data_IF_985002815721
#
_entry.id   IF_985002815721
#
_cell.length_a   1.000
_cell.length_b   1.000
_cell.length_c   1.000
_cell.angle_alpha   90.00
_cell.angle_beta   90.00
_cell.angle_gamma   90.00
#
_symmetry.space_group_name_H-M   'P 1'
#
loop_
_entity.id
_entity.type
_entity.pdbx_description
1 polymer ?
#
# COMPACT_ATOMS: atom_id res chain seq x y z
N UNK A 1 -27.51 6.56 -9.36
CA UNK A 1 -26.14 7.27 -10.09
C UNK A 1 -24.99 7.22 -8.56
N UNK A 2 -23.55 6.78 -8.40
CA UNK A 2 -23.19 6.58 -7.42
C UNK A 2 -22.30 8.04 -7.28
N UNK A 3 -21.97 8.77 -6.25
CA UNK A 3 -21.85 9.90 -4.82
C UNK A 3 -20.42 9.00 -4.13
N UNK A 4 -19.47 10.14 -3.88
CA UNK A 4 -19.14 9.90 -2.79
C UNK A 4 -19.75 9.30 -1.38
N UNK A 5 -20.92 10.49 -1.00
CA UNK A 5 -21.42 10.28 -0.15
C UNK A 5 -22.38 8.85 0.10
N UNK A 6 -22.92 8.04 -0.85
CA UNK A 6 -23.50 6.97 -1.25
C UNK A 6 -22.62 5.95 -0.94
N UNK A 7 -21.22 5.91 -1.41
CA UNK A 7 -20.09 4.82 -1.50
C UNK A 7 -19.15 5.52 0.10
N UNK A 8 -19.38 6.30 0.61
CA UNK A 8 -19.20 6.64 2.25
C UNK A 8 -20.57 5.44 2.80
N UNK A 9 -21.65 6.02 3.03
CA UNK A 9 -22.48 5.44 3.87
C UNK A 9 -22.70 3.87 3.45
N UNK A 10 -22.24 3.22 2.63
CA UNK A 10 -22.37 1.84 2.40
C UNK A 10 -20.93 1.42 2.87
N UNK A 11 -19.87 1.75 2.96
CA UNK A 11 -18.75 1.67 3.66
C UNK A 11 -18.91 1.47 5.03
N UNK A 12 -19.80 2.66 5.94
CA UNK A 12 -19.73 2.66 7.04
C UNK A 12 -21.07 1.64 7.60
N UNK A 13 -21.85 1.31 6.91
CA UNK A 13 -23.20 0.13 6.83
C UNK A 13 -22.37 -1.33 6.84
N UNK A 14 -21.36 -1.18 6.52
CA UNK A 14 -20.57 -2.40 6.19
C UNK A 14 -19.29 -2.63 6.83
N UNK A 15 -18.82 -1.70 7.92
CA UNK A 15 -17.87 -1.73 8.53
C UNK A 15 -17.24 -2.68 9.82
N UNK A 16 -19.07 -2.99 10.37
CA UNK A 16 -19.09 -3.75 11.22
C UNK A 16 -18.86 -5.24 11.03
N UNK A 17 -19.25 -5.58 9.80
CA UNK A 17 -19.74 -6.60 9.19
C UNK A 17 -18.59 -7.53 9.18
N UNK A 18 -18.96 -9.30 9.42
CA UNK A 18 -18.02 -10.29 9.35
C UNK A 18 -17.15 -10.41 7.89
N UNK A 19 -18.33 -10.16 6.75
CA UNK A 19 -18.14 -10.37 5.81
C UNK A 19 -17.64 -8.90 5.00
N UNK A 20 -17.06 -7.93 5.74
CA UNK A 20 -16.55 -6.21 5.35
C UNK A 20 -15.82 -6.55 3.77
N UNK A 21 -15.06 -7.70 3.70
CA UNK A 21 -14.19 -7.69 2.87
C UNK A 21 -14.71 -8.55 0.94
N UNK A 22 -15.40 -8.98 1.85
CA UNK A 22 -16.84 -9.13 0.39
C UNK A 22 -17.39 -7.99 -0.45
N UNK A 23 -17.61 -7.06 0.52
CA UNK A 23 -17.71 -5.55 -0.44
C UNK A 23 -16.92 -5.04 -1.96
N UNK A 24 -15.75 -5.55 -1.79
CA UNK A 24 -15.05 -5.40 -3.20
C UNK A 24 -15.86 -5.79 -4.38
N UNK A 25 -16.67 -6.91 -3.87
CA UNK A 25 -17.36 -7.48 -5.27
C UNK A 25 -18.23 -6.75 -5.49
N UNK A 26 -18.88 -5.77 -5.01
CA UNK A 26 -19.61 -4.87 -5.61
C UNK A 26 -18.94 -3.77 -6.20
N UNK A 27 -17.42 -3.19 -6.24
CA UNK A 27 -16.91 -2.20 -6.86
C UNK A 27 -16.45 -2.95 -8.07
N UNK A 28 -15.77 -4.50 -7.96
CA UNK A 28 -15.70 -4.89 -9.78
C UNK A 28 -16.56 -5.01 -10.22
N UNK A 29 -17.73 -5.32 -10.13
CA UNK A 29 -18.82 -5.41 -10.39
C UNK A 29 -19.71 -3.69 -10.87
N UNK A 30 -18.93 -2.67 -10.44
CA UNK A 30 -19.70 -1.23 -10.22
C UNK A 30 -18.30 -0.66 -10.39
N UNK A 31 -17.46 -0.58 -11.75
CA UNK A 31 -16.51 -0.05 -12.00
C UNK A 31 -16.70 1.92 -12.06
N UNK A 32 -17.80 2.17 -12.37
CA UNK A 32 -17.76 3.54 -11.91
C UNK A 32 -17.91 4.40 -10.70
N UNK A 33 -17.96 3.06 -9.44
CA UNK A 33 -17.89 3.82 -8.24
C UNK A 33 -16.30 3.86 -7.77
N UNK A 34 -15.59 3.12 -8.63
CA UNK A 34 -14.16 3.04 -8.29
C UNK A 34 -13.50 4.34 -8.04
N UNK A 35 -13.46 6.09 -8.36
CA UNK A 35 -13.19 7.09 -8.19
C UNK A 35 -13.37 7.33 -6.93
N UNK A 36 -14.63 7.44 -6.35
CA UNK A 36 -14.88 7.63 -4.84
C UNK A 36 -14.74 6.66 -3.96
N UNK A 37 -14.39 5.49 -4.09
CA UNK A 37 -13.70 4.60 -3.02
C UNK A 37 -12.14 5.41 -3.04
N UNK A 38 -11.37 5.03 -4.19
CA UNK A 38 -9.63 5.93 -4.08
C UNK A 38 -10.36 7.56 -3.24
N UNK A 39 -11.00 8.60 -3.60
CA UNK A 39 -11.00 9.56 -3.14
C UNK A 39 -11.44 9.44 -1.35
N UNK A 40 -12.12 8.56 -1.23
CA UNK A 40 -12.54 8.42 -0.02
C UNK A 40 -11.46 7.39 0.31
N UNK A 41 -10.60 6.44 0.66
CA UNK A 41 -9.23 6.42 0.61
C UNK A 41 -8.21 7.06 1.57
N UNK A 42 -8.12 8.33 0.11
CA UNK A 42 -7.56 9.40 0.26
C UNK A 42 -7.81 10.69 1.58
N UNK A 43 -8.87 10.31 1.54
CA UNK A 43 -9.79 11.54 2.59
C UNK A 43 -8.86 12.05 3.67
N UNK A 44 -9.07 13.12 4.21
CA UNK A 44 -8.79 13.29 6.02
C UNK A 44 -9.99 13.24 6.66
N UNK A 45 -10.82 11.74 5.89
CA UNK A 45 -11.91 11.74 7.08
C UNK A 45 -11.87 11.14 8.04
N UNK A 46 -12.15 11.26 9.26
CA UNK A 46 -12.45 9.71 10.60
C UNK A 46 -12.33 8.48 10.11
N UNK A 47 -11.73 8.32 11.04
CA UNK A 47 -11.75 6.41 11.01
C UNK A 47 -13.31 5.87 11.20
N UNK A 48 -13.31 4.72 10.86
CA UNK A 48 -12.62 3.92 9.89
C UNK A 48 -12.75 4.55 7.84
N UNK A 49 -13.24 4.81 7.76
CA UNK A 49 -13.84 5.58 6.34
C UNK A 49 -12.55 5.73 5.74
N UNK A 50 -11.17 6.32 5.20
CA UNK A 50 -10.04 6.41 4.57
C UNK A 50 -9.30 4.67 5.05
N UNK A 51 -9.23 4.00 6.09
CA UNK A 51 -8.82 2.89 6.45
C UNK A 51 -9.51 1.78 5.53
N UNK A 52 -10.29 1.64 5.85
CA UNK A 52 -11.03 0.60 5.35
C UNK A 52 -11.73 0.81 3.78
N UNK A 53 -11.83 1.95 2.97
CA UNK A 53 -11.45 2.48 1.91
C UNK A 53 -10.15 1.54 1.28
N UNK A 54 -9.07 1.92 1.81
CA UNK A 54 -7.49 1.20 1.13
C UNK A 54 -7.75 -0.26 1.26
N UNK A 55 -8.20 -0.58 2.29
CA UNK A 55 -8.03 -2.15 2.46
C UNK A 55 -8.86 -2.66 1.59
N UNK A 56 -9.84 -2.29 0.89
CA UNK A 56 -11.21 -2.23 -0.27
C UNK A 56 -9.99 -2.57 -1.29
N UNK A 57 -9.01 -1.88 -1.55
CA UNK A 57 -8.37 -1.61 -2.58
C UNK A 57 -7.25 -2.52 -3.00
N UNK A 58 -6.63 -2.98 -2.11
CA UNK A 58 -6.10 -4.27 -1.92
C UNK A 58 -6.78 -5.63 -1.84
N UNK A 59 -8.23 -5.71 -2.14
CA UNK A 59 -8.67 -6.56 -2.41
C UNK A 59 -9.20 -6.62 -4.06
N UNK A 60 -9.61 -5.52 -4.10
CA UNK A 60 -9.69 -5.27 -5.46
C UNK A 60 -8.31 -5.77 -6.99
N UNK A 61 -7.12 -5.42 -6.32
CA UNK A 61 -6.12 -5.07 -7.11
C UNK A 61 -5.65 -6.07 -7.01
N UNK A 62 -5.84 -7.34 -5.73
CA UNK A 62 -5.42 -8.66 -6.18
C UNK A 62 -6.36 -9.79 -7.18
N UNK A 63 -7.43 -9.10 -7.36
CA UNK A 63 -8.99 -9.49 -8.46
C UNK A 63 -8.40 -9.16 -9.40
N UNK A 64 -8.59 -8.14 -9.32
CA UNK A 64 -7.99 -7.58 -11.13
C UNK A 64 -7.79 -6.38 -10.85
N UNK A 65 -5.94 -6.16 -11.30
CA UNK A 65 -5.09 -5.05 -11.16
C UNK A 65 -5.39 -4.08 -12.21
N UNK A 66 -5.80 -4.51 -13.42
CA UNK A 66 -6.63 -3.61 -14.60
C UNK A 66 -7.45 -2.30 -14.21
N UNK A 67 -8.58 -3.03 -13.23
CA UNK A 67 -9.43 -1.71 -12.29
C UNK A 67 -8.52 -0.39 -11.85
N UNK A 68 -7.77 -0.80 -10.77
CA UNK A 68 -6.71 0.54 -10.25
C UNK A 68 -5.63 0.59 -10.82
N UNK A 69 -5.04 0.33 -12.23
CA UNK A 69 -4.30 1.06 -13.14
C UNK A 69 -4.39 2.35 -13.33
N UNK A 70 -5.90 3.16 -13.87
CA UNK A 70 -6.29 4.27 -13.92
C UNK A 70 -5.62 5.46 -12.92
N UNK A 71 -5.91 4.59 -11.77
CA UNK A 71 -5.51 5.71 -10.60
C UNK A 71 -4.00 5.33 -10.02
N UNK A 72 -3.39 4.78 -10.46
CA UNK A 72 -2.10 4.57 -10.00
C UNK A 72 -1.08 5.88 -9.64
N UNK A 73 -1.57 6.88 -10.34
CA UNK A 73 -0.54 8.39 -10.31
C UNK A 73 -1.19 8.81 -8.93
N UNK A 74 -2.13 9.13 -9.10
CA UNK A 74 -3.07 9.23 -7.45
C UNK A 74 -2.99 8.84 -6.32
N UNK A 75 -3.14 6.67 -6.35
CA UNK A 75 -2.07 6.08 -5.25
C UNK A 75 -1.34 6.90 -4.86
N UNK A 76 -0.07 6.66 -6.31
CA UNK A 76 1.30 6.93 -5.44
C UNK A 76 1.32 8.27 -4.76
N UNK A 77 1.29 9.18 -5.08
CA UNK A 77 0.43 10.54 -4.49
C UNK A 77 0.25 10.52 -3.13
N UNK A 78 -0.97 9.80 -3.06
CA UNK A 78 -1.48 9.50 -2.12
C UNK A 78 -0.78 8.99 -0.83
N UNK A 79 0.04 7.70 -1.51
CA UNK A 79 0.80 7.39 -0.63
C UNK A 79 1.83 8.20 0.16
N UNK A 80 2.78 8.92 -0.66
CA UNK A 80 3.55 9.82 -0.30
C UNK A 80 3.14 11.30 0.55
N UNK A 81 2.03 11.23 0.47
CA UNK A 81 1.21 12.44 1.36
C UNK A 81 0.68 12.09 3.09
N UNK A 82 -0.09 10.85 2.89
CA UNK A 82 -0.90 10.55 3.76
C UNK A 82 0.05 10.17 5.08
N UNK A 83 -0.28 10.51 6.30
CA UNK A 83 0.24 10.01 7.52
C UNK A 83 -0.50 8.85 8.26
N UNK A 84 -1.38 8.50 7.35
CA UNK A 84 -2.69 7.48 7.74
C UNK A 84 -1.60 6.30 7.71
N UNK A 85 -1.23 5.63 8.79
CA UNK A 85 -0.56 4.04 8.66
C UNK A 85 -1.26 3.17 8.52
N UNK A 86 -2.55 2.71 8.49
CA UNK A 86 -3.58 1.98 7.86
C UNK A 86 -3.43 1.88 6.55
N UNK A 87 -3.65 3.23 6.11
CA UNK A 87 -4.12 3.49 4.74
C UNK A 87 -2.45 3.57 3.77
N UNK A 88 -1.55 3.94 4.35
CA UNK A 88 -0.02 3.85 4.10
C UNK A 88 0.15 2.12 3.87
N UNK A 89 -0.22 1.37 4.78
CA UNK A 89 0.38 -0.40 4.25
C UNK A 89 -0.87 -0.68 3.41
N UNK A 90 -2.07 -0.02 2.76
CA UNK A 90 -2.92 -0.68 2.13
C UNK A 90 -2.03 0.01 0.30
N UNK A 91 -1.66 0.69 0.83
CA UNK A 91 -1.56 1.54 -0.44
C UNK A 91 -0.42 0.85 -0.92
N UNK A 92 0.95 0.79 0.33
CA UNK A 92 2.21 -0.08 -0.46
C UNK A 92 1.77 -1.33 -1.00
N UNK A 93 0.72 -1.93 -0.66
CA UNK A 93 0.57 -3.57 -1.13
C UNK A 93 -0.44 -3.33 -2.30
N UNK A 94 -1.26 -2.27 -2.71
CA UNK A 94 -1.88 -2.49 -3.95
C UNK A 94 -1.14 -1.83 -5.14
N UNK A 95 0.29 -0.69 -4.86
CA UNK A 95 0.91 -0.28 -5.46
C UNK A 95 2.46 -1.34 -6.15
N UNK A 96 2.59 -2.37 -5.29
CA UNK A 96 3.32 -4.13 -5.68
C UNK A 96 2.57 -4.60 -6.91
N UNK A 97 1.16 -4.46 -6.86
CA UNK A 97 0.39 -4.98 -8.22
C UNK A 97 0.47 -4.32 -9.54
N UNK A 98 0.65 -3.25 -9.54
CA UNK A 98 0.78 -2.31 -10.12
C UNK A 98 1.73 -1.61 -11.21
N UNK A 99 2.05 -1.49 -12.00
CA UNK A 99 3.37 -0.98 -12.50
C UNK A 99 3.77 0.13 -12.09
N UNK A 100 5.04 0.73 -11.78
CA UNK A 100 5.43 2.02 -11.34
C UNK A 100 5.77 3.25 -12.65
N UNK A 101 5.26 3.94 -12.73
CA UNK A 101 5.17 4.87 -13.69
C UNK A 101 6.43 6.11 -13.05
N UNK A 102 7.18 6.01 -14.23
CA UNK A 102 8.42 7.07 -14.16
C UNK A 102 8.37 8.45 -13.43
N UNK A 103 7.23 8.79 -13.97
CA UNK A 103 7.21 10.59 -12.77
C UNK A 103 7.29 10.16 -11.59
N UNK A 104 6.82 9.05 -10.81
CA UNK A 104 7.23 8.63 -9.64
C UNK A 104 8.33 7.72 -8.83
N UNK A 105 8.99 7.37 -9.89
CA UNK A 105 10.04 6.44 -9.36
C UNK A 105 11.29 6.29 -8.06
N UNK A 106 11.64 7.99 -8.58
CA UNK A 106 12.64 8.22 -7.35
C UNK A 106 11.90 8.72 -6.23
N UNK A 107 10.79 9.23 -5.97
CA UNK A 107 10.06 9.58 -4.93
C UNK A 107 9.68 8.29 -3.90
N UNK A 108 9.50 7.64 -4.62
CA UNK A 108 8.37 6.20 -4.14
C UNK A 108 10.01 5.46 -3.74
N UNK A 109 11.16 5.46 -4.58
CA UNK A 109 12.28 4.73 -4.31
C UNK A 109 12.60 5.79 -2.49
N UNK A 110 12.68 6.72 -2.87
CA UNK A 110 13.13 7.52 -1.19
C UNK A 110 12.29 7.12 -0.04
N UNK A 111 11.07 7.16 -0.33
CA UNK A 111 9.86 6.65 0.23
C UNK A 111 10.14 5.39 0.66
N UNK A 112 10.19 4.37 0.04
CA UNK A 112 10.44 2.95 0.82
C UNK A 112 11.68 3.31 1.34
N UNK A 113 13.02 3.66 1.00
CA UNK A 113 14.16 3.38 2.07
C UNK A 113 14.15 3.91 3.24
N UNK A 114 13.15 5.57 3.03
CA UNK A 114 13.03 5.58 4.67
C UNK A 114 12.04 5.10 5.68
N UNK A 115 10.88 4.55 5.28
CA UNK A 115 9.52 3.70 5.88
C UNK A 115 10.49 2.75 6.31
N UNK A 116 11.45 1.84 5.61
CA UNK A 116 12.14 0.94 5.71
C UNK A 116 13.18 0.76 6.84
N UNK A 117 14.42 1.59 6.77
CA UNK A 117 15.09 2.22 7.88
C UNK A 117 14.38 2.54 9.05
N UNK A 118 13.44 2.91 9.12
CA UNK A 118 12.83 3.86 10.33
C UNK A 118 12.32 2.86 11.09
N UNK A 119 12.54 2.50 12.30
CA UNK A 119 12.16 1.78 13.36
C UNK A 119 10.99 2.28 14.00
N UNK A 120 10.57 3.42 14.26
CA UNK A 120 9.19 3.78 14.24
C UNK A 120 8.41 3.96 13.88
N UNK A 121 8.63 3.44 11.91
CA UNK A 121 7.30 3.04 11.74
C UNK A 121 6.65 1.43 11.66
N UNK A 122 5.53 1.25 11.75
CA UNK A 122 4.67 -0.38 11.89
C UNK A 122 5.79 -1.21 11.06
N UNK A 123 5.64 -1.93 11.58
CA UNK A 123 6.89 -3.40 11.34
C UNK A 123 5.81 -3.89 10.12
N UNK A 124 4.66 -4.07 9.17
CA UNK A 124 4.24 -4.14 7.77
C UNK A 124 4.44 -3.45 7.38
N UNK A 125 4.55 -2.04 7.59
CA UNK A 125 4.97 -0.95 6.51
C UNK A 125 6.23 -0.94 5.78
N UNK A 126 7.16 -1.59 6.82
CA UNK A 126 8.36 -1.69 6.65
C UNK A 126 9.02 -2.69 5.66
N UNK A 127 8.17 -4.11 5.91
CA UNK A 127 8.23 -5.34 5.25
C UNK A 127 7.57 -4.72 3.66
N UNK A 128 6.63 -4.00 3.34
CA UNK A 128 5.48 -4.18 2.28
C UNK A 128 7.05 -2.65 1.67
N UNK A 129 7.75 -2.21 2.69
CA UNK A 129 8.87 -1.30 1.52
C UNK A 129 9.94 -2.18 1.18
N UNK A 130 10.48 -2.66 1.72
CA UNK A 130 11.05 -3.50 1.81
C UNK A 130 10.94 -4.85 0.25
N UNK A 131 9.72 -4.90 -0.20
CA UNK A 131 9.08 -5.59 -1.11
C UNK A 131 9.45 -4.65 -2.10
N UNK A 132 9.25 -3.08 -2.28
CA UNK A 132 9.46 -2.43 -3.42
C UNK A 132 10.80 -2.11 -3.62
N UNK A 133 11.45 -2.38 -2.84
CA UNK A 133 13.24 -2.10 -2.61
C UNK A 133 13.36 -3.27 -3.40
N UNK A 134 12.84 -4.41 -3.33
CA UNK A 134 13.37 -5.63 -4.06
C UNK A 134 13.00 -5.47 -5.72
N UNK A 135 11.81 -5.49 -5.68
CA UNK A 135 11.71 -4.43 -7.10
C UNK A 135 12.05 -3.57 -8.07
N UNK A 136 12.91 -2.53 -6.91
CA UNK A 136 13.35 -1.68 -7.48
C UNK A 136 14.70 -2.02 -8.06
N UNK A 137 15.37 -2.95 -7.13
CA UNK A 137 16.56 -3.68 -7.16
C UNK A 137 16.48 -4.15 -9.12
N UNK A 138 15.79 -4.61 -9.28
CA UNK A 138 15.85 -5.62 -10.74
C UNK A 138 15.81 -4.39 -11.88
N UNK A 139 15.71 -3.38 -11.44
CA UNK A 139 15.32 -2.31 -12.86
C UNK A 139 17.30 -1.38 -11.82
N UNK A 140 17.63 -1.27 -10.84
CA UNK A 140 18.89 -0.55 -10.23
C UNK A 140 19.50 -1.23 -9.36
N UNK A 141 20.21 -2.50 -10.04
CA UNK A 141 21.03 -3.65 -9.20
C UNK A 141 21.91 -2.76 -8.73
N UNK A 142 22.69 -1.52 -8.58
CA UNK A 142 23.50 -0.60 -7.45
C UNK A 142 22.56 -0.44 -6.25
N UNK A 143 21.41 -0.04 -6.10
CA UNK A 143 20.85 0.02 -4.90
C UNK A 143 20.84 -1.16 -3.57
N UNK A 144 20.94 -2.40 -4.13
CA UNK A 144 21.11 -3.83 -3.76
C UNK A 144 22.03 -3.63 -1.90
N UNK A 145 23.46 -2.90 -2.74
CA UNK A 145 24.24 -2.73 -1.61
C UNK A 145 24.08 -1.75 -0.48
N UNK A 146 22.61 -1.06 -0.92
CA UNK A 146 22.54 -0.25 0.41
C UNK A 146 21.22 -0.70 1.35
N UNK A 147 20.18 -1.27 0.16
CA UNK A 147 19.31 -1.90 1.13
C UNK A 147 19.90 -3.12 2.17
N UNK A 148 21.46 -4.13 1.45
CA UNK A 148 21.97 -4.70 2.22
C UNK A 148 22.66 -4.12 3.79
N UNK A 149 22.90 -3.18 3.59
CA UNK A 149 23.83 -2.15 4.41
C UNK A 149 22.70 -1.94 6.08
N UNK A 150 21.62 -1.62 5.89
CA UNK A 150 20.88 -1.29 6.28
C UNK A 150 20.18 -2.27 7.09
N UNK A 151 20.48 -3.99 6.30
CA UNK A 151 19.68 -5.34 6.39
C UNK A 151 20.65 -5.81 7.79
N UNK A 152 22.26 -5.17 7.08
CA UNK A 152 23.04 -5.64 8.00
C UNK A 152 22.45 -5.34 10.01
N UNK A 153 22.41 -3.70 9.96
CA UNK A 153 22.72 -2.56 10.91
C UNK A 153 20.84 -3.72 11.89
N UNK A 154 20.03 -4.05 11.07
CA UNK A 154 18.55 -4.13 11.61
C UNK A 154 19.38 -5.48 12.17
N UNK A 155 20.10 -6.86 11.76
CA UNK A 155 20.30 -7.89 12.47
C UNK A 155 21.11 -7.68 13.31
N UNK A 156 21.76 -6.86 13.64
CA UNK A 156 22.52 -6.06 14.98
C UNK A 156 21.91 -5.87 15.90
N UNK A 157 20.66 -5.83 15.86
CA UNK A 157 18.89 -5.42 17.09
C UNK A 157 18.30 -6.29 16.73
N UNK A 158 17.18 -6.03 17.91
CA UNK A 158 16.18 -6.96 18.54
C UNK A 158 15.10 -6.63 17.40
N UNK A 159 14.61 -7.68 16.70
CA UNK A 159 14.04 -7.47 15.21
C UNK A 159 12.79 -8.36 15.70
N UNK A 160 11.82 -7.76 15.72
CA UNK A 160 10.24 -8.19 15.45
C UNK A 160 10.16 -9.55 14.19
N UNK A 161 9.67 -10.79 14.36
CA UNK A 161 9.39 -11.86 13.75
C UNK A 161 9.30 -11.44 12.25
N UNK A 162 7.51 -10.63 12.11
CA UNK A 162 7.32 -10.49 10.61
C UNK A 162 8.40 -9.50 9.80
N UNK A 163 9.47 -8.64 10.62
CA UNK A 163 10.49 -8.34 9.84
C UNK A 163 11.97 -8.72 9.59
N UNK A 164 12.06 -9.93 10.28
CA UNK A 164 12.85 -10.86 10.30
C UNK A 164 12.44 -12.16 8.89
N UNK A 165 11.09 -12.55 8.76
CA UNK A 165 10.75 -13.23 7.77
C UNK A 165 10.90 -12.09 6.38
N UNK A 166 10.48 -10.80 6.59
CA UNK A 166 10.26 -9.63 5.48
C UNK A 166 12.06 -10.10 4.73
N UNK A 167 12.65 -9.73 5.46
CA UNK A 167 14.15 -9.83 5.20
C UNK A 167 14.54 -11.00 4.21
N UNK A 168 14.63 -12.04 5.16
CA UNK A 168 15.10 -13.44 4.87
C UNK A 168 14.22 -13.91 3.55
N UNK A 169 12.85 -13.53 3.29
CA UNK A 169 12.13 -13.20 1.38
C UNK A 169 13.04 -12.52 0.26
N UNK A 170 13.01 -10.88 0.82
CA UNK A 170 14.55 -10.03 0.65
C UNK A 170 16.09 -10.81 0.12
N UNK A 171 16.52 -11.43 0.67
CA UNK A 171 17.76 -12.15 0.68
C UNK A 171 17.91 -13.67 -0.09
N UNK A 172 16.23 -14.16 -0.21
CA UNK A 172 16.10 -15.18 -1.47
C UNK A 172 15.86 -14.60 -2.91
N UNK A 173 16.68 -15.23 -3.71
CA UNK A 173 16.52 -14.55 -4.89
C UNK A 173 15.31 -14.53 -5.28
#
# INVERSE_FOLDING_TARGET
>A
VFDERSIEDLILARAKSPNFTALHQFFIENPKALPFLVDLSLSQKTHPVPAYSAWLLVHIVKANPGLLAPFQEQLTAGLLQTANHSVQRSLLVVLLELPIKRKFKGELLNYCFEVFANPDTAVANRVYALYHLKRFVKSYPEIDQEVRSIIAILESQEMKPALRVGIRNYLKH
#
